data_IF_004824303319
#
_entry.id   IF_004824303319
#
_cell.length_a   1.000
_cell.length_b   1.000
_cell.length_c   1.000
_cell.angle_alpha   90.00
_cell.angle_beta   90.00
_cell.angle_gamma   90.00
#
_symmetry.space_group_name_H-M   'P 1'
#
loop_
_entity.id
_entity.type
_entity.pdbx_description
1 polymer ?
#
# COMPACT_ATOMS: atom_id res chain seq x y z
N UNK A 1 0.43 -23.30 -6.79
CA UNK A 1 -0.32 -23.18 -6.11
C UNK A 1 -0.25 -23.13 -4.46
N UNK A 2 -0.99 -21.89 -3.78
CA UNK A 2 -0.62 -21.21 -1.98
C UNK A 2 -1.36 -21.65 -0.92
N UNK A 3 -1.01 -22.37 -0.25
CA UNK A 3 -1.72 -23.20 0.88
C UNK A 3 -1.81 -21.71 2.21
N UNK A 4 -3.00 -21.19 2.52
CA UNK A 4 -3.00 -20.33 3.72
C UNK A 4 -2.55 -21.07 5.01
N UNK A 5 -1.70 -21.17 5.45
CA UNK A 5 -1.61 -22.16 6.61
C UNK A 5 -2.03 -21.29 7.61
N UNK A 6 -1.61 -19.95 8.06
CA UNK A 6 -2.40 -18.75 8.96
C UNK A 6 -2.97 -17.60 7.99
N UNK A 7 -3.79 -17.07 7.57
CA UNK A 7 -4.03 -16.06 7.51
C UNK A 7 -3.98 -14.29 8.24
N UNK A 8 -3.42 -14.47 9.41
CA UNK A 8 -3.61 -13.75 10.16
C UNK A 8 -4.98 -12.09 10.27
N UNK A 9 -4.58 -11.16 10.85
CA UNK A 9 -5.57 -10.39 11.19
C UNK A 9 -6.45 -10.27 10.11
N UNK A 10 -5.86 -9.70 8.84
CA UNK A 10 -6.35 -9.55 7.55
C UNK A 10 -5.84 -9.27 6.62
N UNK A 11 -5.84 -10.21 6.21
CA UNK A 11 -5.29 -10.77 4.66
C UNK A 11 -6.25 -10.75 3.35
N UNK A 12 -5.89 -9.94 2.37
CA UNK A 12 -6.40 -9.85 1.13
C UNK A 12 -6.26 -10.14 -0.24
N UNK A 13 -6.55 -10.54 -0.88
CA UNK A 13 -6.07 -10.42 -2.90
C UNK A 13 -6.18 -9.00 -2.92
N UNK A 14 -5.54 -8.06 -3.40
CA UNK A 14 -5.53 -6.95 -4.13
C UNK A 14 -4.55 -6.40 -5.18
N UNK A 15 -4.87 -6.21 -5.83
CA UNK A 15 -4.11 -5.51 -7.61
C UNK A 15 -3.94 -4.24 -7.08
N UNK A 16 -4.43 -3.31 -8.91
CA UNK A 16 -3.87 -1.88 -8.45
C UNK A 16 -5.35 -1.15 -8.80
N UNK A 17 -6.45 -2.11 -8.59
CA UNK A 17 -7.48 -1.70 -8.14
C UNK A 17 -8.54 -2.19 -9.25
N UNK A 18 -10.26 -1.82 -9.11
CA UNK A 18 -11.10 -1.74 -10.82
C UNK A 18 -11.17 -0.43 -10.67
N UNK A 19 -11.01 0.11 -12.21
CA UNK A 19 -10.87 1.09 -12.72
C UNK A 19 -12.09 1.40 -13.66
N UNK A 20 -13.11 2.65 -13.68
CA UNK A 20 -14.05 2.58 -14.78
C UNK A 20 -15.31 2.79 -13.87
N UNK A 21 -15.59 1.96 -13.00
CA UNK A 21 -16.36 2.00 -12.25
C UNK A 21 -17.23 2.67 -11.28
N UNK A 22 -16.51 3.63 -10.58
CA UNK A 22 -17.06 4.34 -9.53
C UNK A 22 -18.20 5.23 -9.87
N UNK A 23 -18.87 5.26 -10.93
CA UNK A 23 -20.27 6.16 -11.21
C UNK A 23 -21.22 5.44 -10.92
N UNK A 24 -21.14 4.03 -11.28
CA UNK A 24 -21.69 2.82 -11.28
C UNK A 24 -22.04 2.50 -9.33
N UNK A 25 -21.16 3.34 -8.41
CA UNK A 25 -21.20 3.43 -6.99
C UNK A 25 -20.37 2.08 -6.59
N UNK A 26 -19.47 1.77 -7.63
CA UNK A 26 -18.20 0.68 -7.09
C UNK A 26 -17.12 1.42 -6.72
N UNK A 27 -16.48 0.84 -5.19
CA UNK A 27 -15.81 1.52 -5.19
C UNK A 27 -14.10 0.80 -5.80
N UNK A 28 -13.30 1.49 -5.98
CA UNK A 28 -11.76 1.71 -6.29
C UNK A 28 -10.92 0.18 -5.85
N UNK A 29 -10.95 -0.01 -4.83
CA UNK A 29 -10.62 -1.29 -4.04
C UNK A 29 -8.69 -1.22 -4.63
N UNK A 30 -8.18 -2.25 -4.78
CA UNK A 30 -6.55 -2.14 -4.86
C UNK A 30 -5.46 -2.16 -3.31
N UNK A 31 -4.55 -2.43 -3.46
CA UNK A 31 -3.50 -2.11 -2.82
C UNK A 31 -3.49 -0.60 -2.46
N UNK A 32 -3.32 -0.46 -0.80
CA UNK A 32 -3.85 0.99 -0.23
C UNK A 32 -1.96 1.18 -0.17
N UNK A 33 -1.43 0.55 -0.25
CA UNK A 33 0.28 1.06 -0.56
C UNK A 33 0.71 0.24 -1.71
N UNK A 34 0.18 1.03 -3.38
CA UNK A 34 0.18 0.66 -4.43
C UNK A 34 1.96 0.29 -4.88
N UNK A 35 2.79 1.23 -4.79
CA UNK A 35 3.79 1.36 -4.87
C UNK A 35 4.95 0.25 -4.47
N UNK A 36 4.35 0.01 -2.93
CA UNK A 36 5.00 -1.73 -2.69
C UNK A 36 4.63 -2.91 -3.12
N UNK A 37 3.14 -2.55 -3.74
CA UNK A 37 3.01 -3.81 -4.69
C UNK A 37 3.30 -3.84 -5.86
N UNK A 38 3.31 -2.91 -6.59
CA UNK A 38 4.25 -2.41 -7.93
C UNK A 38 5.56 -2.98 -7.46
N UNK A 39 6.29 -2.54 -7.02
CA UNK A 39 7.49 -3.10 -7.10
C UNK A 39 7.87 -4.55 -6.64
N UNK A 40 7.07 -5.08 -5.45
CA UNK A 40 7.09 -6.72 -5.37
C UNK A 40 6.47 -7.37 -6.16
N UNK A 41 5.71 -7.26 -7.30
CA UNK A 41 5.05 -7.63 -8.62
C UNK A 41 6.83 -7.42 -9.30
N UNK A 42 7.30 -6.54 -9.76
CA UNK A 42 8.20 -6.22 -10.64
C UNK A 42 9.80 -7.27 -10.14
N UNK A 43 9.83 -7.66 -8.96
CA UNK A 43 10.46 -8.86 -7.96
C UNK A 43 10.49 -9.69 -8.66
N UNK A 44 9.44 -10.16 -8.72
CA UNK A 44 9.15 -11.68 -9.50
C UNK A 44 8.57 -12.03 -10.80
N UNK A 45 9.09 -10.83 -12.00
CA UNK A 45 8.49 -10.66 -13.08
C UNK A 45 7.06 -10.73 -13.52
N UNK A 46 6.75 -10.01 -12.40
CA UNK A 46 5.21 -10.27 -13.34
C UNK A 46 5.05 -8.68 -14.08
N UNK A 47 3.86 -8.22 -14.51
CA UNK A 47 3.24 -7.38 -14.71
C UNK A 47 3.12 -6.28 -13.53
N UNK A 48 3.55 -4.98 -13.37
CA UNK A 48 3.04 -4.29 -12.07
C UNK A 48 1.77 -4.04 -11.49
N UNK A 49 0.61 -4.54 -12.29
CA UNK A 49 -0.74 -4.89 -12.17
C UNK A 49 -1.15 -5.98 -11.38
N UNK A 50 -0.32 -6.99 -11.67
CA UNK A 50 -0.95 -8.15 -11.18
C UNK A 50 -0.97 -8.50 -9.69
N UNK A 51 -1.92 -9.11 -9.26
CA UNK A 51 -2.65 -9.18 -7.77
C UNK A 51 -1.73 -10.49 -7.15
N UNK A 52 -1.47 -9.31 -5.84
CA UNK A 52 -0.40 -10.22 -4.92
C UNK A 52 -1.49 -10.37 -3.08
N UNK A 53 -1.15 -10.48 -2.29
CA UNK A 53 -1.44 -10.41 -0.91
C UNK A 53 -0.76 -9.40 0.19
N UNK A 54 -1.93 -8.63 0.37
CA UNK A 54 -1.91 -7.44 1.15
C UNK A 54 -2.61 -7.88 2.54
N UNK A 55 -1.56 -8.08 3.57
CA UNK A 55 -1.14 -8.05 4.64
C UNK A 55 -1.14 -7.02 5.77
N UNK A 56 -2.26 -7.29 6.64
CA UNK A 56 -2.54 -6.45 7.44
C UNK A 56 -1.58 -7.04 8.61
N UNK A 57 -0.77 -5.92 9.51
CA UNK A 57 0.23 -6.43 11.11
C UNK A 57 0.98 -7.85 10.67
N UNK A 58 -0.03 -8.96 9.90
CA UNK A 58 0.58 -10.06 10.77
C UNK A 58 0.16 -10.94 11.62
N UNK A 59 0.23 -12.40 12.41
CA UNK A 59 1.35 -12.59 11.77
C UNK A 59 0.96 -13.71 10.47
N UNK A 60 1.25 -14.04 9.33
CA UNK A 60 0.61 -14.89 8.60
C UNK A 60 1.61 -15.97 8.00
N UNK A 61 0.95 -17.16 7.55
CA UNK A 61 2.53 -18.16 7.53
C UNK A 61 1.59 -19.14 5.83
N UNK A 62 2.52 -18.98 4.91
CA UNK A 62 1.97 -19.66 3.40
C UNK A 62 2.72 -20.95 3.00
N UNK A 63 2.25 -21.88 2.57
CA UNK A 63 3.02 -22.85 2.16
C UNK A 63 3.06 -22.77 0.71
N UNK A 64 3.96 -23.57 0.07
CA UNK A 64 4.27 -22.61 -1.29
C UNK A 64 4.34 -24.53 -2.13
N UNK A 65 3.51 -24.73 -2.87
CA UNK A 65 3.70 -26.42 -3.27
C UNK A 65 4.02 -26.92 -4.75
N UNK A 66 4.92 -25.22 -4.76
CA UNK A 66 5.57 -25.55 -6.19
C UNK A 66 6.91 -24.87 -5.83
N UNK A 67 8.00 -24.98 -6.70
CA UNK A 67 9.37 -24.19 -6.94
C UNK A 67 8.76 -22.80 -7.29
N UNK A 68 9.11 -21.68 -7.02
CA UNK A 68 8.53 -20.15 -7.82
C UNK A 68 9.43 -19.49 -6.37
N UNK A 69 9.13 -17.89 -7.29
CA UNK A 69 10.19 -16.78 -6.60
C UNK A 69 8.67 -16.11 -5.72
N UNK A 70 9.23 -15.62 -4.85
CA UNK A 70 7.98 -14.47 -4.41
C UNK A 70 9.45 -13.08 -3.92
N UNK A 71 8.39 -12.17 -3.67
CA UNK A 71 9.22 -11.03 -3.42
C UNK A 71 7.68 -10.15 -2.08
N UNK A 72 8.80 -9.72 -0.78
CA UNK A 72 7.73 -9.38 0.27
C UNK A 72 8.31 -7.64 0.39
N UNK A 73 7.28 -6.85 0.52
CA UNK A 73 7.58 -5.36 0.03
C UNK A 73 6.32 -4.41 1.20
N UNK A 74 6.42 -3.31 1.23
CA UNK A 74 5.96 -2.47 2.51
C UNK A 74 6.81 -2.48 3.64
N UNK A 75 5.51 -3.12 4.38
CA UNK A 75 6.36 -3.37 6.13
C UNK A 75 7.11 -4.65 6.03
N UNK A 76 8.47 -4.38 7.55
CA UNK A 76 9.00 -5.23 7.96
C UNK A 76 8.50 -6.37 8.69
N UNK A 77 8.19 -7.55 8.26
CA UNK A 77 8.04 -8.67 9.13
C UNK A 77 9.12 -9.20 9.90
N UNK A 78 10.06 -8.96 9.92
CA UNK A 78 11.13 -9.87 10.22
C UNK A 78 10.67 -11.53 10.01
N UNK A 79 10.61 -11.63 8.54
CA UNK A 79 10.15 -12.69 7.89
C UNK A 79 10.75 -14.11 7.93
N UNK A 80 10.48 -15.42 8.19
CA UNK A 80 11.53 -16.68 7.56
C UNK A 80 11.20 -17.38 6.52
N UNK A 81 11.87 -17.98 5.87
CA UNK A 81 11.84 -19.10 5.10
C UNK A 81 12.25 -20.61 5.79
N UNK A 82 11.47 -21.09 5.85
CA UNK A 82 11.55 -22.30 6.81
C UNK A 82 12.54 -21.87 7.78
N UNK A 83 12.71 -21.04 8.73
CA UNK A 83 13.31 -20.49 10.24
C UNK A 83 14.18 -19.89 9.38
N UNK A 84 14.68 -19.61 7.89
CA UNK A 84 16.28 -18.79 7.69
C UNK A 84 15.15 -17.57 7.65
N UNK A 85 15.93 -16.66 8.20
CA UNK A 85 15.65 -14.82 7.80
C UNK A 85 15.30 -14.25 6.06
N UNK A 86 14.57 -13.92 6.07
CA UNK A 86 14.23 -13.26 4.67
C UNK A 86 14.14 -11.67 4.52
N UNK A 87 14.55 -11.13 3.90
CA UNK A 87 14.53 -9.64 3.90
C UNK A 87 13.03 -9.36 3.12
N UNK A 88 12.71 -7.54 3.15
CA UNK A 88 11.67 -7.30 2.62
C UNK A 88 12.35 -6.64 1.95
N UNK A 89 12.29 -5.99 0.05
CA UNK A 89 12.65 -5.74 -1.32
C UNK A 89 13.73 -6.81 -1.47
N UNK A 90 13.72 -8.07 -1.30
CA UNK A 90 14.25 -9.28 -2.29
C UNK A 90 12.91 -9.94 -3.34
N UNK A 91 13.67 -10.58 -3.92
CA UNK A 91 12.92 -11.69 -4.85
C UNK A 91 14.20 -12.69 -4.27
N UNK A 92 13.15 -13.68 -3.59
CA UNK A 92 13.49 -15.04 -3.18
C UNK A 92 12.84 -16.04 -3.91
N UNK A 93 14.04 -17.50 -4.09
CA UNK A 93 13.91 -18.71 -4.28
C UNK A 93 13.27 -19.40 -3.35
N UNK A 94 11.99 -19.67 -3.80
CA UNK A 94 11.18 -20.72 -2.65
C UNK A 94 11.02 -22.01 -3.32
N UNK A 95 10.99 -23.19 -2.55
CA UNK A 95 11.29 -24.83 -3.45
C UNK A 95 9.91 -24.89 -2.65
N UNK A 96 9.54 -25.75 -3.50
CA UNK A 96 8.31 -26.55 -3.08
C UNK A 96 8.35 -27.08 -1.57
N UNK A 97 7.00 -26.94 -0.80
CA UNK A 97 6.88 -27.75 0.65
C UNK A 97 7.49 -26.28 1.59
N UNK A 98 8.07 -25.40 1.34
CA UNK A 98 8.67 -24.63 1.89
C UNK A 98 7.37 -23.47 2.20
N UNK A 99 8.12 -22.97 3.78
CA UNK A 99 6.61 -22.31 4.72
C UNK A 99 7.57 -20.77 4.30
N UNK A 100 7.00 -19.85 4.32
CA UNK A 100 7.40 -18.26 4.54
C UNK A 100 6.60 -17.89 6.03
N UNK A 101 7.00 -17.09 6.58
CA UNK A 101 6.44 -17.08 7.85
C UNK A 101 6.58 -15.26 8.30
N UNK A 102 5.75 -15.01 8.17
CA UNK A 102 5.45 -13.47 8.25
C UNK A 102 5.11 -13.09 10.00
N UNK A 103 6.14 -12.89 10.37
CA UNK A 103 5.65 -12.51 12.52
C UNK A 103 4.79 -11.14 11.81
N UNK A 104 4.59 -10.54 13.38
CA UNK A 104 3.99 -9.50 13.73
C UNK A 104 4.65 -8.12 12.73
N UNK A 105 4.17 -7.57 12.09
CA UNK A 105 4.90 -6.41 11.58
C UNK A 105 5.80 -5.70 12.78
N UNK A 106 6.88 -5.37 12.68
CA UNK A 106 7.86 -4.70 13.54
C UNK A 106 8.24 -2.96 12.89
N UNK A 107 7.80 -2.55 11.63
CA UNK A 107 7.73 -0.97 11.59
C UNK A 107 6.56 -0.92 10.69
N UNK A 108 5.98 -0.35 10.25
CA UNK A 108 4.61 0.02 9.56
C UNK A 108 3.41 -0.80 10.21
N UNK A 109 2.17 -0.98 8.94
CA UNK A 109 1.14 -1.48 9.09
C UNK A 109 1.19 -2.50 8.16
N UNK A 110 1.11 -2.65 6.32
CA UNK A 110 0.75 -3.35 5.55
C UNK A 110 2.30 -3.62 5.01
N UNK A 111 2.04 -4.67 4.39
CA UNK A 111 2.98 -5.89 3.68
C UNK A 111 2.36 -6.33 2.36
N UNK A 112 3.05 -6.84 1.57
CA UNK A 112 2.80 -7.10 0.49
C UNK A 112 3.49 -8.46 0.57
N UNK A 113 3.00 -9.57 -0.13
CA UNK A 113 3.47 -10.53 -0.54
C UNK A 113 3.16 -10.91 -2.40
N UNK A 114 3.96 -11.01 -3.54
CA UNK A 114 4.05 -10.71 -4.50
C UNK A 114 4.80 -12.55 -5.24
N UNK A 115 3.72 -13.14 -5.78
CA UNK A 115 4.57 -14.40 -6.21
C UNK A 115 4.17 -14.27 -7.53
N UNK A 116 5.87 -15.19 -8.47
CA UNK A 116 5.71 -15.12 -9.95
C UNK A 116 4.75 -16.05 -10.48
N UNK A 117 3.43 -15.06 -11.58
CA UNK A 117 2.72 -15.49 -12.37
C UNK A 117 1.71 -14.99 -11.15
N UNK A 118 1.74 -14.03 -10.63
CA UNK A 118 0.42 -13.59 -9.51
C UNK A 118 -0.63 -14.71 -8.98
N UNK A 119 -1.24 -14.14 -8.27
CA UNK A 119 -2.62 -14.58 -7.66
C UNK A 119 -3.44 -14.68 -8.79
N UNK A 120 -4.00 -15.61 -8.91
CA UNK A 120 -4.85 -16.06 -10.13
C UNK A 120 -6.34 -16.67 -9.47
N UNK A 121 -6.60 -15.59 -9.53
CA UNK A 121 -8.57 -15.79 -9.11
C UNK A 121 -9.21 -14.82 -10.56
N UNK A 122 -10.15 -15.14 -10.65
CA UNK A 122 -11.00 -14.36 -11.35
C UNK A 122 -11.22 -12.95 -10.99
N UNK A 123 -10.97 -12.53 -12.27
CA UNK A 123 -11.18 -11.24 -12.10
C UNK A 123 -12.60 -10.85 -11.90
N UNK A 124 -12.72 -9.30 -11.43
CA UNK A 124 -14.18 -8.95 -11.39
C UNK A 124 -14.46 -7.36 -11.83
N UNK A 125 -14.86 -7.21 -12.60
CA UNK A 125 -15.15 -5.76 -13.55
C UNK A 125 -13.68 -5.54 -13.19
N UNK A 126 -12.75 -6.41 -14.59
CA UNK A 126 -11.51 -5.73 -14.81
C UNK A 126 -10.24 -6.41 -13.67
N UNK A 127 -10.77 -6.56 -12.06
CA UNK A 127 -9.85 -6.30 -11.14
C UNK A 127 -10.00 -7.52 -10.24
N UNK A 128 -9.15 -8.36 -9.62
CA UNK A 128 -9.30 -9.50 -9.08
C UNK A 128 -9.01 -8.93 -7.31
N UNK A 129 -8.71 -7.51 -6.87
CA UNK A 129 -8.76 -6.91 -6.12
C UNK A 129 -10.21 -7.26 -4.83
N UNK A 130 -9.91 -7.48 -3.86
CA UNK A 130 -11.04 -7.76 -2.95
C UNK A 130 -11.54 -6.64 -2.44
N UNK A 131 -12.99 -6.23 -2.67
CA UNK A 131 -14.16 -5.56 -2.50
C UNK A 131 -14.46 -6.36 -0.69
N UNK A 132 -14.23 -5.93 0.78
CA UNK A 132 -14.87 -6.00 2.16
C UNK A 132 -15.97 -5.97 2.33
N UNK A 133 -16.39 -4.57 1.52
CA UNK A 133 -17.75 -4.00 1.90
C UNK A 133 -18.88 -4.62 0.73
N UNK A 134 -18.30 -4.57 -0.28
CA UNK A 134 -19.67 -5.26 -1.44
C UNK A 134 -19.17 -6.84 -1.45
N UNK A 135 -18.33 -7.40 -0.72
CA UNK A 135 -18.34 -8.99 -0.70
C UNK A 135 -17.99 -9.67 -2.16
N UNK A 136 -17.23 -8.77 -3.04
CA UNK A 136 -16.78 -9.24 -4.29
C UNK A 136 -15.14 -9.46 -4.49
N UNK A 137 -14.61 -9.79 -5.50
CA UNK A 137 -13.66 -9.71 -6.11
C UNK A 137 -12.66 -10.75 -5.26
N UNK A 138 -11.29 -10.68 -5.68
CA UNK A 138 -10.37 -11.96 -4.81
C UNK A 138 -11.10 -13.22 -4.88
N UNK A 139 -10.51 -13.98 -3.61
CA UNK A 139 -11.38 -15.12 -3.15
C UNK A 139 -12.82 -14.84 -2.21
N UNK A 140 -13.93 -14.96 -3.08
CA UNK A 140 -14.96 -15.08 -2.46
C UNK A 140 -15.46 -13.82 -1.99
N UNK A 141 -14.86 -12.63 -2.26
CA UNK A 141 -14.81 -10.99 -2.11
C UNK A 141 -14.75 -11.10 -0.02
N UNK A 142 -14.00 -11.54 0.46
CA UNK A 142 -13.57 -11.85 1.46
C UNK A 142 -11.97 -11.79 2.10
N UNK A 143 -11.49 -11.61 3.36
CA UNK A 143 -10.15 -11.77 4.17
C UNK A 143 -10.15 -13.47 3.91
N UNK A 144 -9.27 -14.13 3.26
CA UNK A 144 -8.60 -14.99 3.43
C UNK A 144 -8.81 -15.69 4.92
N UNK A 145 -8.56 -17.05 5.01
CA UNK A 145 -9.23 -17.72 6.38
C UNK A 145 -7.73 -18.78 6.25
N UNK A 146 -7.57 -19.68 7.41
CA UNK A 146 -6.92 -20.51 7.30
C UNK A 146 -7.43 -22.01 6.62
N UNK A 147 -6.33 -22.46 5.75
CA UNK A 147 -7.00 -23.33 4.93
C UNK A 147 -7.11 -23.07 3.53
N UNK A 148 -7.34 -21.84 3.46
CA UNK A 148 -7.23 -21.41 2.00
C UNK A 148 -6.45 -21.91 1.05
N UNK A 149 -6.99 -22.39 -0.47
CA UNK A 149 -5.41 -22.48 -1.28
C UNK A 149 -5.74 -21.62 -2.08
N UNK A 150 -4.73 -20.93 -2.76
CA UNK A 150 -5.04 -19.57 -3.38
C UNK A 150 -4.41 -20.46 -5.26
N UNK A 151 -5.01 -20.01 -5.95
CA UNK A 151 -4.33 -20.59 -7.74
C UNK A 151 -3.19 -19.35 -7.74
N UNK A 152 -2.39 -19.67 -8.11
CA UNK A 152 -0.83 -18.99 -8.64
C UNK A 152 -0.89 -19.26 -10.16
N UNK A 153 -0.94 -18.26 -11.34
CA UNK A 153 -0.65 -18.12 -12.56
C UNK A 153 0.42 -18.61 -13.17
N UNK A 154 0.82 -18.64 -14.36
CA UNK A 154 1.87 -19.42 -14.90
C UNK A 154 2.51 -17.93 -15.06
N UNK A 155 3.79 -18.10 -14.98
CA UNK A 155 5.08 -16.86 -14.63
C UNK A 155 4.89 -16.34 -16.63
N UNK A 156 4.69 -14.86 -16.50
CA UNK A 156 4.55 -14.58 -17.70
C UNK A 156 5.67 -14.33 -19.05
N UNK A 157 6.95 -14.89 -18.67
CA UNK A 157 8.23 -14.54 -19.13
C UNK A 157 9.13 -16.05 -19.26
N UNK A 158 8.76 -16.28 -20.53
CA UNK A 158 9.84 -18.12 -21.07
C UNK A 158 10.80 -16.83 -21.24
N UNK A 159 11.76 -17.45 -20.76
CA UNK A 159 13.52 -17.31 -21.00
C UNK A 159 14.17 -15.98 -20.62
N UNK A 160 13.35 -15.60 -19.78
CA UNK A 160 14.16 -14.55 -18.47
C UNK A 160 14.86 -15.02 -17.36
N UNK A 161 16.22 -15.77 -16.88
CA UNK A 161 16.76 -16.83 -16.48
C UNK A 161 17.42 -16.31 -15.16
N UNK A 162 17.37 -14.95 -14.58
CA UNK A 162 17.15 -14.07 -13.59
C UNK A 162 15.85 -14.77 -12.74
N UNK A 163 14.84 -14.64 -13.38
CA UNK A 163 13.64 -14.71 -12.83
C UNK A 163 13.25 -16.69 -12.77
N UNK A 164 14.08 -17.45 -12.69
CA UNK A 164 13.93 -18.83 -12.31
C UNK A 164 13.57 -18.81 -11.41
N UNK A 165 12.82 -20.00 -10.74
CA UNK A 165 12.75 -20.56 -9.64
C UNK A 165 14.22 -21.28 -8.97
N UNK A 166 15.24 -21.07 -9.80
CA UNK A 166 16.88 -21.26 -9.09
C UNK A 166 17.35 -20.20 -9.26
N UNK A 167 16.87 -18.81 -9.69
CA UNK A 167 17.88 -18.52 -9.76
C UNK A 167 18.23 -17.46 -8.47
N UNK A 168 19.76 -16.85 -8.38
CA UNK A 168 19.89 -16.80 -6.92
C UNK A 168 18.85 -15.17 -6.81
N UNK A 169 18.86 -14.76 -5.16
CA UNK A 169 18.14 -13.55 -4.43
C UNK A 169 19.01 -12.27 -5.07
N UNK A 170 18.05 -11.30 -5.09
CA UNK A 170 18.35 -9.90 -5.76
C UNK A 170 17.40 -9.07 -4.91
N UNK A 171 17.71 -8.22 -4.65
CA UNK A 171 16.96 -6.88 -3.79
C UNK A 171 17.30 -5.61 -4.73
N UNK A 172 16.07 -4.78 -4.71
CA UNK A 172 16.00 -3.50 -5.10
C UNK A 172 16.36 -2.59 -3.82
N UNK A 173 16.89 -1.41 -3.62
CA UNK A 173 16.47 -0.10 -2.31
C UNK A 173 15.20 0.35 -2.73
N UNK A 174 14.59 0.03 -0.93
CA UNK A 174 13.41 0.37 -0.73
C UNK A 174 14.14 2.21 -1.52
N UNK A 175 12.85 2.91 -1.69
CA UNK A 175 13.13 4.66 -2.35
C UNK A 175 13.32 5.46 -0.89
N UNK A 176 14.43 6.38 -0.96
CA UNK A 176 14.68 6.96 -0.03
C UNK A 176 13.91 7.71 0.69
N UNK A 177 12.55 8.33 -0.01
CA UNK A 177 11.82 8.81 0.91
C UNK A 177 10.29 7.88 1.50
N UNK A 178 10.77 6.59 1.60
CA UNK A 178 10.30 5.83 2.42
C UNK A 178 10.87 5.52 3.58
N UNK A 179 12.09 5.89 3.73
CA UNK A 179 12.70 6.26 5.00
C UNK A 179 11.61 7.54 6.13
N UNK A 180 10.61 7.54 5.46
CA UNK A 180 9.56 8.43 6.42
C UNK A 180 9.73 9.85 6.28
N UNK A 181 10.85 10.22 5.85
CA UNK A 181 11.23 11.37 6.17
C UNK A 181 11.89 12.36 4.75
N UNK A 182 11.10 12.62 3.55
CA UNK A 182 11.73 13.59 2.88
C UNK A 182 10.51 14.07 2.20
N UNK A 183 9.54 15.01 3.58
CA UNK A 183 9.18 15.77 2.91
C UNK A 183 10.24 17.56 3.52
N UNK A 184 9.72 18.03 2.54
CA UNK A 184 11.06 19.77 2.55
C UNK A 184 9.85 20.22 3.91
N UNK A 185 10.23 19.59 5.27
CA UNK A 185 9.66 20.47 6.72
C UNK A 185 10.58 21.21 7.29
N UNK A 186 10.52 22.57 7.41
CA UNK A 186 11.51 22.91 8.60
C UNK A 186 12.06 21.96 10.07
N UNK A 187 13.03 21.51 9.79
CA UNK A 187 13.83 21.02 10.62
C UNK A 187 12.98 21.24 12.12
N UNK A 188 12.66 20.30 13.12
CA UNK A 188 11.83 20.19 14.38
C UNK A 188 13.60 19.82 14.91
N UNK A 189 13.70 21.03 15.92
CA UNK A 189 14.30 20.83 17.06
C UNK A 189 14.03 20.58 18.30
N UNK A 190 14.83 19.70 19.06
CA UNK A 190 14.72 19.03 20.23
C UNK A 190 14.26 17.56 20.32
N UNK A 191 13.61 17.02 21.53
CA UNK A 191 13.49 15.70 21.54
C UNK A 191 11.70 15.49 21.55
N UNK A 192 11.14 15.01 20.60
CA UNK A 192 9.66 14.60 20.60
C UNK A 192 9.63 14.30 22.27
N UNK A 193 7.96 14.18 22.72
CA UNK A 193 8.20 13.51 24.42
C UNK A 193 8.48 12.18 24.35
N UNK A 194 9.13 12.07 25.20
CA UNK A 194 10.32 10.91 25.50
C UNK A 194 9.45 9.31 24.93
N UNK A 195 9.96 8.72 23.86
CA UNK A 195 9.70 7.86 22.98
C UNK A 195 8.64 7.74 22.52
N UNK A 196 8.28 8.75 22.01
CA UNK A 196 6.98 8.67 20.80
C UNK A 196 7.47 9.45 19.67
N UNK A 197 7.78 8.66 18.43
CA UNK A 197 7.91 9.05 17.16
C UNK A 197 7.36 10.28 16.96
N UNK A 198 7.92 11.30 16.06
CA UNK A 198 7.30 12.36 15.65
C UNK A 198 5.68 11.74 14.24
N UNK A 199 5.06 12.67 14.54
CA UNK A 199 3.80 12.59 13.00
C UNK A 199 4.35 12.18 12.00
N UNK A 200 3.96 10.84 11.11
CA UNK A 200 4.21 11.42 9.65
C UNK A 200 3.52 12.37 8.84
N UNK A 201 4.66 13.03 7.88
CA UNK A 201 4.30 14.22 7.59
C UNK A 201 3.34 13.53 5.74
N UNK A 202 1.99 14.17 5.75
CA UNK A 202 1.57 14.39 4.65
C UNK A 202 0.72 15.58 3.85
N UNK A 203 1.42 15.12 2.59
CA UNK A 203 1.32 16.87 1.71
C UNK A 203 -0.21 16.79 1.12
N UNK A 204 -1.20 17.33 1.21
CA UNK A 204 -1.96 18.15 1.22
C UNK A 204 -2.44 19.12 0.23
N UNK A 205 -3.51 19.39 -0.90
CA UNK A 205 -3.89 20.24 -1.34
C UNK A 205 -5.39 20.70 -0.89
N UNK A 206 -5.67 22.09 -0.85
CA UNK A 206 -6.29 22.28 -0.19
C UNK A 206 -7.60 22.36 -0.91
N UNK A 207 -9.23 21.60 0.20
CA UNK A 207 -10.03 21.06 -0.50
C UNK A 207 -11.07 21.94 -1.38
N UNK A 208 -12.43 21.90 -1.85
CA UNK A 208 -13.32 22.64 -2.42
C UNK A 208 -13.91 23.74 -1.13
N UNK A 209 -14.04 22.95 -0.20
CA UNK A 209 -15.00 23.61 0.95
C UNK A 209 -13.89 23.83 1.84
N UNK A 210 -12.99 24.13 1.57
CA UNK A 210 -11.40 24.88 2.43
C UNK A 210 -11.90 26.01 3.09
N UNK A 211 -12.62 27.17 2.92
CA UNK A 211 -12.67 28.51 3.54
C UNK A 211 -14.21 28.16 3.91
N UNK A 212 -14.44 27.26 4.29
CA UNK A 212 -15.95 26.90 4.86
C UNK A 212 -15.80 26.68 6.14
N UNK A 213 -14.50 26.68 6.56
CA UNK A 213 -13.90 26.18 7.69
C UNK A 213 -13.62 27.97 8.57
N UNK A 214 -13.38 27.65 10.08
CA UNK A 214 -12.91 28.85 10.85
C UNK A 214 -11.60 28.91 10.78
N UNK A 215 -10.69 30.14 10.88
CA UNK A 215 -9.09 30.32 10.68
C UNK A 215 -7.95 29.42 11.82
N UNK A 216 -8.78 29.42 13.12
CA UNK A 216 -8.66 28.40 14.19
C UNK A 216 -8.50 27.17 13.43
N UNK A 217 -9.67 26.56 13.01
CA UNK A 217 -9.76 25.39 12.35
C UNK A 217 -8.46 24.77 11.37
N UNK A 218 -8.34 25.90 10.35
CA UNK A 218 -6.92 26.03 9.36
C UNK A 218 -5.88 26.32 10.20
N UNK A 219 -5.58 26.83 10.88
CA UNK A 219 -4.23 26.84 12.06
C UNK A 219 -4.26 25.08 12.80
N UNK A 220 -5.37 24.32 13.14
CA UNK A 220 -4.66 23.23 13.94
C UNK A 220 -4.66 22.63 12.62
N UNK A 221 -5.59 22.50 11.41
CA UNK A 221 -5.14 21.34 10.11
C UNK A 221 -3.48 21.39 9.73
N UNK A 222 -3.09 22.83 9.99
CA UNK A 222 -2.00 22.20 9.56
C UNK A 222 -0.61 22.27 10.87
N UNK A 223 -1.17 22.78 12.02
CA UNK A 223 0.00 22.97 12.76
C UNK A 223 -0.10 21.50 13.97
N UNK A 224 -1.14 21.04 13.87
CA UNK A 224 -1.60 19.85 14.76
C UNK A 224 -1.38 18.47 14.21
N UNK A 225 -0.32 17.50 15.39
CA UNK A 225 -0.60 16.40 15.02
C UNK A 225 -1.83 15.11 15.24
N UNK A 226 -2.56 14.41 14.14
CA UNK A 226 -3.88 13.84 14.36
C UNK A 226 -3.44 12.18 14.41
N UNK A 227 -3.92 12.06 15.23
CA UNK A 227 -3.99 10.77 16.03
C UNK A 227 -4.79 9.51 14.88
N UNK A 228 -4.43 8.54 14.37
CA UNK A 228 -4.76 7.67 13.78
C UNK A 228 -6.07 6.56 14.47
N UNK A 229 -7.20 6.84 14.43
CA UNK A 229 -8.02 5.97 15.26
C UNK A 229 -7.95 4.64 15.24
N UNK A 230 -8.37 3.52 16.21
CA UNK A 230 -8.70 2.31 15.77
C UNK A 230 -9.55 1.74 14.90
N UNK A 231 -10.42 2.68 14.65
CA UNK A 231 -11.51 2.96 13.64
C UNK A 231 -11.65 3.27 12.37
N UNK A 232 -10.22 3.16 12.18
CA UNK A 232 -9.39 3.76 10.81
C UNK A 232 -9.19 1.98 10.10
N UNK A 233 -9.69 2.01 8.87
CA UNK A 233 -9.47 1.00 8.05
C UNK A 233 -9.29 1.25 6.69
N UNK A 234 -10.14 -0.42 5.49
CA UNK A 234 -9.57 0.46 4.10
C UNK A 234 -10.24 1.64 3.45
N UNK A 235 -11.55 1.76 4.21
CA UNK A 235 -12.74 2.27 3.86
C UNK A 235 -12.05 4.36 3.70
N UNK A 236 -11.51 4.38 5.35
CA UNK A 236 -10.91 5.59 5.50
C UNK A 236 -10.53 5.46 6.66
N UNK A 237 -9.71 6.53 6.94
CA UNK A 237 -8.70 6.79 7.94
C UNK A 237 -9.35 7.69 8.88
N UNK A 238 -9.71 7.79 9.93
CA UNK A 238 -10.42 8.50 11.08
C UNK A 238 -9.74 8.97 12.00
N UNK A 239 -9.22 10.63 11.85
CA UNK A 239 -8.29 11.01 12.76
C UNK A 239 -8.81 11.75 13.97
N UNK A 240 -8.13 11.60 15.39
CA UNK A 240 -8.57 12.55 16.07
C UNK A 240 -8.04 13.20 16.67
N UNK A 241 -7.78 15.05 16.84
CA UNK A 241 -7.85 16.18 17.40
C UNK A 241 -8.85 17.38 17.90
N UNK A 242 -7.66 18.37 17.38
CA UNK A 242 -8.74 19.47 17.58
C UNK A 242 -10.06 19.81 16.94
N UNK A 243 -10.79 20.15 17.12
CA UNK A 243 -12.40 19.99 16.40
C UNK A 243 -12.34 20.95 15.05
N UNK A 244 -12.21 20.52 14.40
CA UNK A 244 -12.15 21.50 13.36
C UNK A 244 -13.81 22.36 12.64
N UNK A 245 -13.93 23.49 13.29
CA UNK A 245 -15.30 24.13 13.04
C UNK A 245 -15.50 24.73 11.30
N UNK A 246 -16.63 24.51 11.53
CA UNK A 246 -17.31 25.31 10.15
C UNK A 246 -18.24 26.45 10.31
N UNK A 247 -17.65 27.52 9.76
CA UNK A 247 -18.54 28.78 9.61
C UNK A 247 -19.39 28.75 8.77
N UNK A 248 -19.64 27.88 7.84
CA UNK A 248 -20.87 27.42 7.32
C UNK A 248 -21.72 25.93 7.56
N UNK A 249 -22.74 26.04 8.22
CA UNK A 249 -23.52 24.67 8.89
C UNK A 249 -24.42 24.36 7.47
N UNK A 250 -24.73 24.99 6.44
CA UNK A 250 -25.22 24.29 5.64
C UNK A 250 -24.84 22.87 5.14
N UNK A 251 -25.64 21.96 4.99
CA UNK A 251 -25.73 20.52 4.10
C UNK A 251 -25.08 20.84 2.78
N UNK A 252 -24.50 19.84 2.60
CA UNK A 252 -24.26 19.74 1.06
C UNK A 252 -24.73 18.46 0.41
N UNK A 253 -25.13 18.52 -0.59
CA UNK A 253 -25.33 17.84 -1.54
C UNK A 253 -24.60 16.99 -1.91
N UNK A 254 -25.20 15.41 -2.39
CA UNK A 254 -24.21 14.23 -2.15
C UNK A 254 -23.43 14.36 -3.36
N UNK A 255 -21.81 14.24 -3.29
CA UNK A 255 -20.89 14.61 -4.50
C UNK A 255 -20.16 13.57 -4.64
N UNK A 256 -19.46 13.87 -5.69
CA UNK A 256 -18.49 12.35 -6.04
C UNK A 256 -17.06 12.71 -5.20
N UNK A 257 -16.48 11.55 -4.51
CA UNK A 257 -15.35 11.66 -3.91
C UNK A 257 -14.39 10.72 -4.46
N UNK A 258 -12.93 11.20 -3.86
CA UNK A 258 -11.57 9.84 -4.36
C UNK A 258 -10.95 9.44 -3.56
N UNK A 259 -10.17 8.45 -3.33
CA UNK A 259 -9.48 8.09 -2.14
C UNK A 259 -8.21 9.80 -1.98
N UNK A 260 -7.63 9.53 -1.11
CA UNK A 260 -7.40 11.23 -0.16
C UNK A 260 -8.13 12.23 -0.31
N UNK A 261 -9.37 11.90 -0.68
CA UNK A 261 -10.35 13.18 -0.10
C UNK A 261 -10.34 13.20 1.48
N UNK A 262 -10.03 14.65 2.39
CA UNK A 262 -10.47 14.83 3.33
C UNK A 262 -11.66 15.08 3.84
N UNK A 263 -12.14 14.67 4.67
CA UNK A 263 -14.01 14.94 5.12
C UNK A 263 -14.02 14.80 6.71
N UNK A 264 -14.74 16.01 6.91
CA UNK A 264 -14.88 16.79 8.17
C UNK A 264 -16.33 16.91 8.37
N UNK A 265 -17.34 15.54 9.44
CA UNK A 265 -18.05 15.54 9.41
C UNK A 265 -18.51 16.11 10.62
N UNK A 266 -19.77 16.59 10.94
CA UNK A 266 -20.35 17.70 12.22
C UNK A 266 -19.45 17.01 13.32
N UNK A 267 -18.90 16.24 13.79
CA UNK A 267 -17.94 16.18 14.79
C UNK A 267 -16.76 16.66 15.05
N UNK A 268 -16.15 17.57 13.81
CA UNK A 268 -14.90 17.96 13.41
C UNK A 268 -13.87 17.06 13.40
N UNK A 269 -14.05 16.13 13.25
CA UNK A 269 -13.06 14.95 13.45
C UNK A 269 -12.74 14.60 11.65
N UNK A 270 -11.58 14.65 11.11
CA UNK A 270 -11.14 14.55 9.99
C UNK A 270 -11.15 12.95 9.54
N UNK A 271 -11.75 12.72 8.52
CA UNK A 271 -12.02 11.68 7.84
C UNK A 271 -11.02 11.30 6.24
N UNK A 272 -9.83 10.65 6.21
CA UNK A 272 -9.16 10.65 5.02
C UNK A 272 -9.98 9.19 3.98
N UNK A 273 -10.46 9.49 3.36
CA UNK A 273 -10.82 8.54 2.06
C UNK A 273 -9.89 7.97 1.81
N UNK A 274 -9.59 6.25 1.71
CA UNK A 274 -8.80 5.74 1.07
C UNK A 274 -9.39 4.42 0.04
N UNK A 275 -8.79 3.29 -0.42
CA UNK A 275 -8.98 2.60 -1.63
C UNK A 275 -10.65 1.58 -1.98
N UNK A 276 -11.12 1.60 -0.57
CA UNK A 276 -12.41 0.90 -0.21
C UNK A 276 -13.76 2.06 -0.26
N UNK A 277 -13.16 3.56 -0.11
CA UNK A 277 -14.14 4.28 0.35
C UNK A 277 -15.23 4.26 -0.60
N UNK A 278 -16.45 4.51 -0.65
CA UNK A 278 -17.63 5.10 -0.94
C UNK A 278 -17.07 6.26 -2.39
N UNK A 279 -18.26 6.00 -3.25
CA UNK A 279 -18.00 6.97 -4.68
C UNK A 279 -18.52 8.18 -4.37
N UNK A 280 -19.54 8.93 -3.60
CA UNK A 280 -20.46 10.00 -2.94
C UNK A 280 -20.50 9.62 -1.92
N UNK A 281 -19.98 10.99 -1.06
CA UNK A 281 -20.61 12.03 0.81
C UNK A 281 -20.60 13.15 0.62
N UNK A 282 -21.78 13.37 1.28
CA UNK A 282 -22.27 14.37 1.61
C UNK A 282 -21.04 15.35 2.61
N UNK A 283 -20.09 15.22 3.21
CA UNK A 283 -19.54 15.84 4.06
C UNK A 283 -18.45 16.88 3.24
N UNK A 284 -18.70 17.89 4.14
CA UNK A 284 -17.20 19.23 3.43
C UNK A 284 -16.11 18.77 3.70
N UNK A 285 -15.36 19.01 2.41
CA UNK A 285 -13.36 18.20 2.37
C UNK A 285 -12.77 19.89 2.19
N UNK A 286 -11.98 19.19 3.56
CA UNK A 286 -10.69 20.53 3.96
C UNK A 286 -9.97 20.23 2.98
N UNK A 287 -9.85 19.06 2.65
CA UNK A 287 -8.65 18.68 1.38
C UNK A 287 -8.68 17.66 0.97
N UNK A 288 -7.61 17.94 -0.13
CA UNK A 288 -7.14 16.09 -0.49
C UNK A 288 -5.57 15.77 -0.24
N UNK A 289 -5.39 14.74 0.41
CA UNK A 289 -3.96 14.23 0.45
C UNK A 289 -3.55 13.89 -0.92
N UNK A 290 -2.44 13.98 -1.34
CA UNK A 290 -1.66 13.83 -2.91
C UNK A 290 -1.28 12.29 -3.06
N UNK A 291 -1.43 12.20 -4.18
CA UNK A 291 -1.69 10.35 -4.68
C UNK A 291 0.13 9.65 -4.19
N UNK A 292 0.95 10.76 -4.40
CA UNK A 292 2.09 10.15 -3.96
C UNK A 292 2.84 9.99 -2.87
N UNK A 293 1.26 10.31 -1.62
CA UNK A 293 2.07 10.22 -0.36
C UNK A 293 0.51 9.32 0.64
N UNK A 294 -0.34 8.95 -0.12
CA UNK A 294 -1.39 8.00 0.25
C UNK A 294 -0.78 6.70 0.57
N UNK A 295 0.25 6.17 -0.03
CA UNK A 295 0.60 5.09 0.41
C UNK A 295 1.15 5.33 1.70
N UNK A 296 1.68 6.21 1.97
CA UNK A 296 2.33 6.79 3.59
C UNK A 296 1.59 6.06 4.83
N UNK A 297 -0.11 6.94 4.29
CA UNK A 297 -1.21 6.40 5.19
C UNK A 297 -1.36 5.20 5.43
N UNK A 298 -1.19 4.24 4.59
CA UNK A 298 -1.15 2.57 4.72
C UNK A 298 -0.30 1.60 5.71
N UNK A 299 0.79 3.06 5.86
CA UNK A 299 1.61 2.54 7.09
C UNK A 299 1.81 2.97 8.35
N UNK A 300 1.32 4.17 8.66
CA UNK A 300 0.72 4.64 9.62
C UNK A 300 0.09 3.78 10.44
N UNK A 301 0.52 3.18 11.97
CA UNK A 301 -0.22 2.38 12.72
C UNK A 301 -1.79 3.23 13.51
N UNK A 302 -2.31 2.09 13.57
CA UNK A 302 -3.16 2.48 14.97
C UNK A 302 -2.68 2.86 15.97
N UNK A 303 -3.41 4.44 16.79
CA UNK A 303 -2.66 5.21 17.70
C UNK A 303 -1.66 5.86 17.52
N UNK A 304 -0.87 5.77 16.22
CA UNK A 304 -0.08 6.46 15.88
C UNK A 304 -0.38 8.02 15.18
N UNK A 305 0.82 9.09 14.83
CA UNK A 305 -0.09 10.13 14.43
C UNK A 305 0.43 10.70 13.12
N UNK A 306 -0.69 11.57 11.94
CA UNK A 306 0.42 11.87 10.91
C UNK A 306 0.14 13.74 11.08
N UNK A 307 1.16 14.18 10.80
CA UNK A 307 0.50 16.05 10.33
C UNK A 307 0.46 16.14 8.60
N UNK A 308 -0.45 17.17 8.15
CA UNK A 308 -0.62 17.71 6.93
C UNK A 308 -0.46 18.72 6.93
N UNK A 309 1.09 18.95 5.96
CA UNK A 309 1.78 19.60 5.29
C UNK A 309 1.44 20.01 3.73
N UNK A 310 1.05 21.34 3.35
CA UNK A 310 0.07 22.43 2.56
C UNK A 310 1.46 21.53 1.68
N UNK A 311 0.22 21.77 -0.11
CA UNK A 311 1.46 21.52 -1.06
C UNK A 311 0.89 22.50 -2.23
N UNK A 312 1.74 22.45 -3.54
CA UNK A 312 0.85 22.85 -4.43
C UNK A 312 0.42 21.63 -5.51
N UNK A 313 -0.26 21.76 -7.02
CA UNK A 313 -0.22 21.26 -7.60
C UNK A 313 0.62 21.07 -8.66
N UNK A 314 1.77 21.64 -8.59
CA UNK A 314 2.70 21.57 -8.94
C UNK A 314 3.78 20.29 -8.39
N UNK A 315 3.98 20.96 -7.00
CA UNK A 315 4.90 20.23 -6.40
C UNK A 315 4.06 18.68 -6.21
N UNK A 316 2.68 18.23 -5.94
CA UNK A 316 2.14 17.57 -5.85
C UNK A 316 2.31 16.44 -7.12
N UNK A 317 2.55 16.40 -8.28
CA UNK A 317 2.61 16.00 -9.99
C UNK A 317 3.97 15.74 -9.77
N UNK A 318 5.17 16.66 -9.19
CA UNK A 318 6.66 16.69 -9.27
C UNK A 318 6.85 15.53 -8.68
N UNK A 319 6.33 15.38 -7.12
CA UNK A 319 6.29 13.78 -6.18
C UNK A 319 5.87 12.57 -7.48
N UNK A 320 5.02 12.65 -7.78
CA UNK A 320 4.19 11.32 -8.92
C UNK A 320 5.23 11.50 -10.21
N UNK A 321 5.58 12.34 -10.23
CA UNK A 321 6.72 11.99 -11.27
C UNK A 321 8.24 11.47 -10.85
N UNK A 322 8.69 11.81 -9.41
CA UNK A 322 9.69 11.24 -8.72
C UNK A 322 9.56 9.68 -8.41
N UNK A 323 8.17 9.00 -7.76
CA UNK A 323 7.89 7.97 -7.87
C UNK A 323 7.84 7.13 -9.49
N UNK A 324 6.99 7.78 -10.61
CA UNK A 324 7.24 7.17 -11.78
C UNK A 324 8.87 6.92 -11.70
N UNK A 325 9.34 7.82 -12.00
CA UNK A 325 10.76 7.47 -12.27
C UNK A 325 11.78 6.69 -11.34
N UNK A 326 11.68 6.56 -10.38
CA UNK A 326 11.85 5.04 -9.05
C UNK A 326 11.44 3.90 -10.01
N UNK A 327 10.32 4.14 -10.09
CA UNK A 327 9.92 2.78 -10.79
C UNK A 327 10.72 2.38 -12.06
N UNK A 328 10.94 3.41 -12.69
CA UNK A 328 11.88 3.30 -13.69
C UNK A 328 13.07 3.10 -13.79
N UNK A 329 13.77 3.54 -12.83
CA UNK A 329 14.48 2.81 -12.26
C UNK A 329 14.84 1.40 -11.64
N UNK A 330 13.84 0.98 -11.32
CA UNK A 330 14.14 -0.38 -11.03
C UNK A 330 13.62 -1.27 -12.23
N UNK A 331 13.04 -1.19 -13.10
CA UNK A 331 12.95 -1.87 -14.55
C UNK A 331 14.34 -1.86 -14.85
N UNK A 332 15.06 -0.29 -15.42
CA UNK A 332 16.23 -0.84 -15.43
C UNK A 332 17.52 -1.76 -14.57
N UNK A 333 17.19 -1.48 -13.63
CA UNK A 333 18.45 -2.25 -12.88
C UNK A 333 18.17 -3.98 -12.91
N UNK A 334 16.96 -4.17 -12.56
CA UNK A 334 16.41 -5.84 -12.86
C UNK A 334 16.62 -6.41 -14.58
N UNK A 335 16.71 -5.35 -15.60
CA UNK A 335 16.60 -5.88 -16.57
C UNK A 335 18.05 -5.98 -16.99
N UNK A 336 19.45 -5.21 -16.48
CA UNK A 336 20.78 -5.08 -16.26
C UNK A 336 20.98 -6.90 -15.34
N UNK A 337 20.19 -6.78 -13.85
CA UNK A 337 20.37 -8.38 -13.59
C UNK A 337 20.20 -9.23 -13.71
N UNK A 338 18.95 -9.30 -15.22
CA UNK A 338 18.68 -10.59 -15.99
C UNK A 338 19.34 -10.81 -17.23
N UNK A 339 20.36 -9.63 -18.04
CA UNK A 339 21.74 -9.35 -18.63
C UNK A 339 22.62 -10.12 -17.94
N UNK A 340 23.08 -9.90 -16.59
CA UNK A 340 23.97 -10.26 -16.53
C UNK A 340 23.65 -12.30 -15.80
N UNK A 341 23.02 -12.38 -15.27
CA UNK A 341 22.34 -13.60 -14.97
C UNK A 341 22.60 -14.86 -16.49
N UNK A 342 21.84 -13.83 -17.14
CA UNK A 342 22.08 -14.67 -18.90
C UNK A 342 23.94 -15.07 -19.43
N UNK A 343 24.63 -13.99 -19.35
CA UNK A 343 25.54 -14.30 -19.17
C UNK A 343 26.52 -14.83 -18.14
N UNK A 344 25.98 -15.27 -17.47
CA UNK A 344 26.51 -15.97 -16.37
C UNK A 344 26.27 -17.43 -16.96
N UNK A 345 24.72 -17.98 -16.94
CA UNK A 345 24.45 -19.02 -17.91
C UNK A 345 25.14 -19.53 -19.14
N UNK A 346 25.26 -19.17 -19.27
CA UNK A 346 25.80 -18.96 -21.21
C UNK A 346 27.42 -19.38 -20.75
N UNK A 347 28.08 -18.71 -20.31
CA UNK A 347 29.55 -19.26 -19.57
C UNK A 347 29.88 -20.58 -18.87
N UNK A 348 28.55 -20.82 -18.06
CA UNK A 348 28.63 -22.16 -17.60
C UNK A 348 28.20 -23.29 -18.00
N UNK A 349 27.53 -23.22 -19.05
CA UNK A 349 26.84 -23.74 -20.31
C UNK A 349 28.21 -24.23 -21.52
N UNK A 350 29.19 -23.52 -21.54
CA UNK A 350 30.74 -24.17 -21.96
C UNK A 350 31.43 -24.71 -20.88
#
# INVERSE_FOLDING_TARGET
MIDVIRAGLLTTIQDLGRHGHRHLGVAMGGALDRLSLEVGNRLVGNRPDAAGLEITFGPTVLRFLRATRVAITGTEFGATLDGKPVYSWWSLPVQAGQELVLNAAKRGMRGYVCVAGGIDVLPMLGSRSTDLAGHFGGLGGRALRDGDRLPVGAPQQRGHVGFSPEAPEFGVKAPSWCKFVLVHEPLRRGRHPSGVPWAVPIRVLRGPEYDNFTDAAHESFWADEWLVTPNSNRMGYRLAGAALERTRKTDLLSHAVLPGTIQVPPNGQPIVLMSDAQTTGGYPKIGAVIQADLWKLAQVRLNASVRFIPTTPYEARQALLEERTYLRQIDAAIAMHEERCARQSAVAAL
#
